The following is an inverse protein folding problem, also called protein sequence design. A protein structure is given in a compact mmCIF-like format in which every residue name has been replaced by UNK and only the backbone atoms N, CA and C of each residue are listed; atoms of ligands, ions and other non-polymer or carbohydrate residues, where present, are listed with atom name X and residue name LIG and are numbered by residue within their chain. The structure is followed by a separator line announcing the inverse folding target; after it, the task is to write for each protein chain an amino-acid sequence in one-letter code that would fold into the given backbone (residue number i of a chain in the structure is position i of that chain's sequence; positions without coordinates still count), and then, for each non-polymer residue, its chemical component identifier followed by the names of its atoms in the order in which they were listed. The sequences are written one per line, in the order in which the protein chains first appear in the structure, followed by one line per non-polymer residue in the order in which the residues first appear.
data_IF_733398212188
#
_entry.id   IF_733398212188
#
_cell.length_a   1.000
_cell.length_b   1.000
_cell.length_c   1.000
_cell.angle_alpha   90.00
_cell.angle_beta   90.00
_cell.angle_gamma   90.00
#
_symmetry.space_group_name_H-M   'P 1'
#
loop_
_entity.id
_entity.type
_entity.pdbx_description
1 polymer ?
#
# COMPACT_ATOMS: atom_id res chain seq x y z
N UNK A 1 -9.23 7.78 -1.75
CA UNK A 1 -8.87 7.35 -0.78
C UNK A 1 -8.76 8.74 0.11
N UNK A 2 -9.13 8.40 1.58
CA UNK A 2 -8.74 9.93 2.79
C UNK A 2 -7.84 9.19 3.69
N UNK A 3 -7.14 10.06 4.20
CA UNK A 3 -5.97 10.30 4.80
C UNK A 3 -6.16 9.10 6.13
N UNK A 4 -5.36 8.37 6.79
CA UNK A 4 -5.46 7.59 8.07
C UNK A 4 -5.48 6.49 7.57
N UNK A 5 -5.18 5.53 5.93
CA UNK A 5 -5.35 4.22 5.58
C UNK A 5 -4.25 3.67 5.67
N UNK A 6 -4.38 2.22 5.67
CA UNK A 6 -3.32 1.21 5.20
C UNK A 6 -3.52 0.28 4.58
N UNK A 7 -3.35 0.11 3.68
CA UNK A 7 -3.10 -0.54 1.86
C UNK A 7 -2.56 -1.50 2.13
N UNK A 8 -3.12 -2.96 2.26
CA UNK A 8 -1.89 -3.93 1.95
C UNK A 8 -1.45 -4.50 0.63
N UNK A 9 -0.89 -4.75 0.14
CA UNK A 9 -0.54 -5.55 -1.68
C UNK A 9 0.00 -6.58 -1.55
N UNK A 10 -0.33 -7.82 -1.51
CA UNK A 10 0.10 -9.47 -1.56
C UNK A 10 0.29 -10.01 -3.05
N UNK A 11 1.23 -10.67 -3.55
CA UNK A 11 1.37 -11.50 -4.91
C UNK A 11 2.70 -11.86 -4.92
N UNK A 12 2.82 -12.44 -6.03
CA UNK A 12 4.26 -13.24 -6.39
C UNK A 12 4.77 -11.70 -7.04
N UNK A 13 6.20 -11.50 -7.00
CA UNK A 13 7.49 -11.07 -7.83
C UNK A 13 7.17 -10.84 -8.98
N UNK A 14 6.80 -10.22 -9.90
CA UNK A 14 6.17 -9.93 -10.98
C UNK A 14 5.11 -9.73 -11.15
N UNK A 15 3.96 -9.66 -10.26
CA UNK A 15 2.79 -9.73 -10.51
C UNK A 15 2.02 -8.23 -11.06
N UNK A 16 2.65 -7.11 -10.61
CA UNK A 16 2.60 -5.47 -10.78
C UNK A 16 2.02 -5.16 -9.91
N UNK A 17 3.08 -5.05 -8.61
CA UNK A 17 2.55 -4.27 -7.17
C UNK A 17 2.91 -3.25 -7.42
N UNK A 18 4.21 -3.15 -7.74
CA UNK A 18 5.20 -1.73 -7.83
C UNK A 18 4.17 -0.87 -9.21
N UNK A 19 3.33 -1.45 -10.51
CA UNK A 19 2.99 -0.65 -11.58
C UNK A 19 1.09 -0.09 -11.16
N UNK A 20 0.79 -1.12 -9.98
CA UNK A 20 -0.41 -0.61 -8.97
C UNK A 20 -0.03 0.99 -8.46
N UNK A 21 1.33 0.41 -7.29
CA UNK A 21 1.37 2.20 -6.69
C UNK A 21 1.39 3.02 -8.06
N UNK A 22 2.53 2.94 -8.54
CA UNK A 22 2.50 4.13 -9.53
C UNK A 22 0.91 4.42 -9.98
N UNK A 23 0.42 3.77 -10.37
CA UNK A 23 -0.97 4.22 -11.03
C UNK A 23 -2.05 4.84 -9.67
N UNK A 24 -1.91 4.37 -9.00
CA UNK A 24 -2.71 4.91 -7.12
C UNK A 24 -1.99 6.35 -7.46
N UNK A 25 -0.51 6.56 -7.44
CA UNK A 25 -0.02 7.99 -7.26
C UNK A 25 -0.37 8.44 -8.49
N UNK A 26 -0.19 8.52 -9.65
CA UNK A 26 -0.58 9.17 -10.79
C UNK A 26 -2.11 9.46 -10.66
N UNK A 27 -2.77 8.65 -10.03
CA UNK A 27 -4.43 8.70 -9.88
C UNK A 27 -4.27 9.92 -9.08
N UNK A 28 -3.91 9.75 -7.91
CA UNK A 28 -3.79 11.04 -6.78
C UNK A 28 -3.21 12.54 -7.44
N UNK A 29 -2.67 12.44 -8.61
CA UNK A 29 -2.06 13.76 -9.25
C UNK A 29 -0.62 13.60 -8.64
N UNK A 30 0.39 12.86 -8.43
CA UNK A 30 1.49 12.89 -8.70
C UNK A 30 2.06 12.55 -10.03
N UNK A 31 2.85 14.15 -10.55
CA UNK A 31 3.73 14.07 -11.74
C UNK A 31 4.71 13.44 -11.94
N UNK A 32 5.35 13.45 -10.60
CA UNK A 32 6.97 12.97 -10.51
C UNK A 32 7.55 11.79 -10.80
N UNK A 33 9.12 11.34 -10.81
CA UNK A 33 9.40 10.01 -10.74
C UNK A 33 8.98 8.79 -9.56
N UNK A 34 8.44 7.49 -9.50
CA UNK A 34 7.81 6.69 -9.16
C UNK A 34 8.69 5.80 -8.85
N UNK A 35 9.73 5.75 -7.30
CA UNK A 35 10.48 4.67 -7.42
C UNK A 35 10.36 3.25 -6.60
N UNK A 36 10.92 2.12 -7.13
CA UNK A 36 10.92 1.16 -5.61
C UNK A 36 11.22 1.48 -4.60
N UNK A 37 10.61 0.87 -3.37
CA UNK A 37 11.52 1.19 -2.13
C UNK A 37 12.59 -0.14 -1.93
N UNK A 38 12.80 -1.16 -2.74
CA UNK A 38 14.11 -2.36 -2.45
C UNK A 38 14.75 -2.78 -1.72
N UNK A 39 15.70 -1.17 -1.58
CA UNK A 39 16.52 -0.97 -0.60
C UNK A 39 16.50 -0.21 0.51
N UNK A 40 15.48 0.90 0.25
CA UNK A 40 15.18 1.72 1.19
C UNK A 40 14.38 1.53 2.81
N UNK A 41 13.29 0.72 1.99
CA UNK A 41 12.43 0.20 1.92
C UNK A 41 10.80 0.94 2.75
N UNK A 42 11.24 2.02 2.59
CA UNK A 42 9.81 2.74 2.18
C UNK A 42 10.30 4.33 1.40
N UNK A 43 9.76 4.66 0.40
CA UNK A 43 9.34 5.94 -0.30
C UNK A 43 8.43 7.09 -0.22
N UNK A 44 9.21 8.18 -0.05
CA UNK A 44 7.73 9.12 0.80
C UNK A 44 7.32 10.07 -0.81
N UNK A 45 6.05 10.22 -0.86
CA UNK A 45 5.32 11.51 -1.46
C UNK A 45 4.15 12.23 -1.40
N UNK A 46 4.77 13.93 -0.87
CA UNK A 46 4.16 14.60 -0.23
C UNK A 46 3.28 15.28 -1.21
N UNK A 47 1.63 15.56 -0.81
CA UNK A 47 0.57 16.30 -1.21
C UNK A 47 0.85 16.99 -1.10
N UNK A 48 -0.15 18.30 -0.98
CA UNK A 48 -0.48 19.53 -0.24
C UNK A 48 -1.33 19.21 1.25
N UNK A 49 -2.28 18.24 1.22
CA UNK A 49 -2.30 17.93 2.77
C UNK A 49 -2.23 16.42 2.81
N UNK A 50 -1.76 15.62 2.37
CA UNK A 50 -1.48 14.12 2.20
C UNK A 50 -0.19 13.15 2.18
N UNK A 51 0.27 12.61 3.44
CA UNK A 51 1.41 12.11 3.06
C UNK A 51 1.20 10.69 2.49
N UNK A 52 1.93 10.17 1.47
CA UNK A 52 2.01 8.71 0.71
C UNK A 52 3.44 8.11 1.40
N UNK A 53 3.08 6.95 1.80
CA UNK A 53 3.77 6.16 1.92
C UNK A 53 3.88 4.99 1.32
N UNK A 54 5.18 4.28 0.78
CA UNK A 54 5.15 3.32 -0.20
C UNK A 54 6.40 2.68 0.35
N UNK A 55 5.55 1.04 1.14
CA UNK A 55 7.13 0.69 1.77
C UNK A 55 6.90 -1.07 1.32
N UNK A 56 8.11 -1.44 0.94
CA UNK A 56 8.07 -2.61 0.99
C UNK A 56 9.15 -3.49 1.33
N UNK A 57 8.74 -4.52 2.02
CA UNK A 57 9.18 -5.40 3.22
C UNK A 57 9.75 -6.91 2.33
N UNK A 58 9.80 -6.53 0.76
CA UNK A 58 10.87 -7.96 0.52
C UNK A 58 12.05 -8.54 1.08
N UNK A 59 12.79 -7.81 1.58
CA UNK A 59 13.85 -7.82 1.88
C UNK A 59 13.95 -7.42 3.72
N UNK A 60 12.98 -7.59 4.26
CA UNK A 60 13.11 -7.15 5.69
C UNK A 60 13.07 -8.46 6.63
N UNK A 61 14.05 -8.49 7.28
CA UNK A 61 14.58 -9.79 7.51
C UNK A 61 14.31 -10.73 8.75
N UNK A 62 14.13 -9.41 9.84
CA UNK A 62 13.86 -9.04 11.59
C UNK A 62 13.01 -8.19 11.52
N UNK A 63 11.48 -8.65 12.13
CA UNK A 63 10.64 -8.00 12.84
C UNK A 63 10.79 -7.17 13.77
N UNK A 64 11.87 -7.27 14.39
CA UNK A 64 12.17 -6.48 15.98
C UNK A 64 12.77 -5.42 15.27
N UNK A 65 13.38 -5.04 14.21
CA UNK A 65 13.56 -3.91 13.79
C UNK A 65 12.87 -3.11 13.80
N UNK A 66 11.44 -3.20 13.26
CA UNK A 66 10.42 -2.40 13.53
C UNK A 66 10.57 -1.21 14.25
N UNK A 67 11.16 -1.37 15.49
CA UNK A 67 10.79 -0.19 16.30
C UNK A 67 12.16 0.48 16.64
N UNK A 68 13.10 -0.07 15.73
CA UNK A 68 13.83 1.28 15.92
C UNK A 68 14.26 1.67 13.96
N UNK A 69 13.35 1.79 13.56
CA UNK A 69 13.12 2.23 12.37
C UNK A 69 12.68 3.84 12.30
N UNK A 70 11.48 3.76 12.77
CA UNK A 70 10.60 4.91 13.05
C UNK A 70 9.43 4.55 12.22
N UNK A 71 9.02 3.24 11.49
CA UNK A 71 7.56 3.00 10.75
C UNK A 71 6.49 3.24 11.17
N UNK A 72 6.33 3.19 12.40
CA UNK A 72 5.03 3.40 13.07
C UNK A 72 4.69 4.91 12.93
N UNK A 73 5.85 5.85 12.57
CA UNK A 73 5.15 7.24 12.50
C UNK A 73 4.91 7.29 11.46
N UNK A 74 4.54 6.77 10.87
CA UNK A 74 4.27 6.90 9.20
C UNK A 74 2.39 6.81 8.95
N UNK A 75 2.25 5.98 9.96
CA UNK A 75 0.86 5.54 9.99
C UNK A 75 -0.27 6.97 11.17
N UNK A 76 -0.66 7.87 9.86
CA UNK A 76 -1.18 9.02 10.83
C UNK A 76 -2.64 9.35 9.88
N UNK A 77 -3.06 10.10 10.37
CA UNK A 77 -5.08 10.30 10.26
C UNK A 77 -4.71 11.07 9.08
N UNK A 78 -3.15 12.00 8.43
CA UNK A 78 -3.05 12.62 7.43
C UNK A 78 -2.27 11.56 6.44
N UNK A 79 -2.23 10.46 6.70
CA UNK A 79 -1.37 9.59 5.33
C UNK A 79 -2.02 8.50 5.13
N UNK A 80 -1.68 8.09 3.99
CA UNK A 80 -1.70 6.89 3.06
C UNK A 80 -0.83 6.00 3.20
N UNK A 81 -0.49 4.79 3.44
CA UNK A 81 0.63 3.79 3.91
C UNK A 81 0.23 2.80 3.07
N UNK A 82 0.96 2.18 1.44
CA UNK A 82 0.81 1.03 1.13
C UNK A 82 1.49 0.30 0.93
N UNK A 83 1.92 -0.82 1.50
CA UNK A 83 2.55 -1.82 1.87
C UNK A 83 2.45 -3.15 1.31
N UNK A 84 3.97 -3.25 0.23
CA UNK A 84 3.99 -4.67 -0.47
C UNK A 84 4.86 -5.67 1.09
N UNK A 85 4.48 -6.82 0.21
CA UNK A 85 4.99 -8.06 1.43
C UNK A 85 4.37 -7.90 2.61
N UNK A 86 3.26 -7.50 3.28
CA UNK A 86 2.86 -7.13 4.25
C UNK A 86 2.83 -8.40 5.70
N UNK A 87 3.38 -9.41 4.85
CA UNK A 87 3.50 -10.57 5.91
C UNK A 87 4.63 -10.72 6.41
N UNK A 88 5.54 -10.05 5.87
CA UNK A 88 6.99 -9.93 6.71
C UNK A 88 6.33 -8.98 8.05
N UNK A 89 5.88 -7.73 8.20
CA UNK A 89 5.11 -7.20 9.32
C UNK A 89 4.13 -7.38 10.35
N UNK A 90 3.53 -8.46 9.86
CA UNK A 90 1.67 -8.52 9.86
C UNK A 90 1.85 -7.91 11.30
N UNK A 91 2.26 -8.77 12.16
CA UNK A 91 2.29 -8.74 14.05
C UNK A 91 2.72 -7.14 14.43
N UNK A 92 3.03 -6.55 13.56
CA UNK A 92 3.61 -4.42 13.85
C UNK A 92 2.34 -3.94 13.23
N UNK A 93 2.08 -4.45 12.53
CA UNK A 93 1.12 -3.64 11.50
C UNK A 93 -0.16 -3.46 12.57
N UNK A 94 -0.52 -1.93 12.77
CA UNK A 94 -1.66 -1.45 13.48
C UNK A 94 -2.88 -1.67 13.49
N UNK A 95 -2.66 -1.58 12.19
CA UNK A 95 -4.91 -2.11 11.47
C UNK A 95 -4.43 -2.45 9.98
N UNK A 96 -5.15 -2.53 8.89
CA UNK A 96 -5.12 -2.31 7.73
C UNK A 96 -6.69 -2.28 7.29
N UNK A 97 -6.87 -1.67 6.61
CA UNK A 97 -8.09 -0.97 5.97
C UNK A 97 -8.53 -1.53 4.90
N UNK A 98 -7.45 -2.10 3.70
CA UNK A 98 -8.15 -2.53 2.78
C UNK A 98 -6.84 -3.63 2.30
N UNK A 99 -6.62 -4.43 1.60
CA UNK A 99 -6.09 -5.41 1.42
C UNK A 99 -6.38 -6.29 -0.26
N UNK A 100 -5.23 -5.82 -0.67
CA UNK A 100 -5.29 -5.92 -2.16
C UNK A 100 -4.24 -7.06 -2.32
N UNK A 101 -4.67 -8.22 -3.16
CA UNK A 101 -4.26 -9.47 -3.66
C UNK A 101 -3.99 -9.73 -4.96
N UNK A 102 -2.28 -9.36 -5.76
CA UNK A 102 -2.62 -9.87 -7.02
C UNK A 102 -1.75 -10.70 -7.45
N UNK A 103 -2.86 -11.69 -8.32
CA UNK A 103 -2.55 -12.82 -8.92
C UNK A 103 -1.95 -13.06 -10.68
N UNK A 104 -1.15 -13.46 -10.80
CA UNK A 104 -1.01 -13.89 -11.95
C UNK A 104 -2.08 -14.75 -12.81
N UNK A 105 -2.39 -14.44 -14.00
CA UNK A 105 -3.79 -14.80 -14.52
C UNK A 105 -3.57 -14.76 -15.71
N UNK A 106 -3.77 -16.15 -16.49
CA UNK A 106 -3.65 -16.21 -18.62
C UNK A 106 -4.88 -15.51 -18.61
N UNK A 107 -4.65 -14.42 -19.55
CA UNK A 107 -4.33 -13.73 -20.20
C UNK A 107 -3.61 -12.49 -19.40
N UNK A 108 -4.11 -12.22 -18.12
CA UNK A 108 -3.98 -11.29 -17.57
C UNK A 108 -3.62 -11.20 -16.11
N UNK A 109 -4.31 -10.61 -14.99
CA UNK A 109 -3.73 -10.42 -13.43
C UNK A 109 -5.17 -10.71 -13.01
N UNK A 110 -5.41 -10.99 -12.00
CA UNK A 110 -6.91 -10.65 -10.97
C UNK A 110 -6.08 -10.40 -9.30
N UNK A 111 -7.48 -9.53 -9.43
CA UNK A 111 -7.12 -8.35 -8.48
C UNK A 111 -8.10 -8.60 -8.15
N UNK A 112 -7.79 -8.85 -6.25
CA UNK A 112 -8.93 -9.58 -5.25
C UNK A 112 -8.54 -8.50 -3.71
N UNK A 113 -9.76 -7.86 -3.73
CA UNK A 113 -9.85 -6.97 -3.05
C UNK A 113 -10.54 -7.20 -1.38
N UNK A 114 -10.42 -6.76 -0.31
CA UNK A 114 -10.96 -6.81 0.85
C UNK A 114 -10.21 -5.84 1.63
N UNK A 115 -12.16 -5.40 2.19
CA UNK A 115 -11.79 -4.90 2.97
C UNK A 115 -11.79 -5.07 4.70
N UNK A 116 -11.17 -4.26 5.58
CA UNK A 116 -11.21 -4.92 7.62
C UNK A 116 -11.60 -4.11 8.33
N UNK A 117 -11.83 -2.95 7.53
CA UNK A 117 -12.26 -1.53 8.11
C UNK A 117 -13.52 -0.80 7.96
N UNK A 118 -14.44 0.30 8.59
CA UNK A 118 -15.37 0.89 8.00
C UNK A 118 -14.35 1.94 7.00
N UNK A 119 -13.15 2.42 7.02
CA UNK A 119 -13.13 2.83 5.96
C UNK A 119 -12.70 2.48 4.56
N UNK A 120 -12.07 1.10 5.15
CA UNK A 120 -11.65 0.03 3.77
C UNK A 120 -12.80 0.27 3.13
N UNK A 121 -14.22 -0.33 3.47
CA UNK A 121 -15.54 -0.39 3.37
C UNK A 121 -16.05 0.49 2.44
N UNK A 122 -15.76 1.96 2.85
CA UNK A 122 -16.35 3.26 1.73
C UNK A 122 -15.64 3.15 1.04
N UNK A 123 -14.33 2.80 1.05
CA UNK A 123 -13.30 3.22 -0.34
C UNK A 123 -13.17 1.93 -1.20
N UNK A 124 -13.88 0.39 -0.76
CA UNK A 124 -14.03 -0.15 -1.93
C UNK A 124 -15.37 -0.06 -2.96
N UNK A 125 -16.37 0.29 -1.77
CA UNK A 125 -17.86 1.14 -2.29
C UNK A 125 -17.53 1.60 -3.29
N UNK A 126 -16.88 2.92 -3.30
CA UNK A 126 -16.46 4.54 -3.83
C UNK A 126 -15.65 3.92 -5.54
N UNK A 127 -14.55 2.90 -5.27
CA UNK A 127 -13.97 2.14 -6.09
C UNK A 127 -15.44 1.32 -7.43
N UNK A 128 -15.86 0.02 -6.90
CA UNK A 128 -17.01 -0.31 -7.54
C UNK A 128 -18.01 0.55 -8.08
N UNK A 129 -18.82 1.56 -7.62
CA UNK A 129 -19.37 2.54 -8.24
C UNK A 129 -18.38 3.70 -9.09
N UNK A 130 -17.13 3.48 -9.39
CA UNK A 130 -16.30 4.06 -10.72
C UNK A 130 -16.06 3.14 -11.44
N UNK A 131 -16.00 1.57 -11.27
CA UNK A 131 -16.12 1.20 -12.39
C UNK A 131 -17.96 -0.07 -13.01
N UNK A 132 -18.94 0.64 -12.13
CA UNK A 132 -20.02 -0.32 -12.65
C UNK A 132 -20.13 0.88 -13.73
#
# INVERSE_FOLDING_TARGET
MGGGMIVTLSGELGAGKTTLVRGILRGLGWTGPVKSPSYALVEHYLFSSLYFYHFDFYRFEDPDEWNSTGFAECFRPDSIAVIEWPERVAARLPWVDVAVRLKLAEPGRTLELSAATEAGETCLAQFAALIA
#
